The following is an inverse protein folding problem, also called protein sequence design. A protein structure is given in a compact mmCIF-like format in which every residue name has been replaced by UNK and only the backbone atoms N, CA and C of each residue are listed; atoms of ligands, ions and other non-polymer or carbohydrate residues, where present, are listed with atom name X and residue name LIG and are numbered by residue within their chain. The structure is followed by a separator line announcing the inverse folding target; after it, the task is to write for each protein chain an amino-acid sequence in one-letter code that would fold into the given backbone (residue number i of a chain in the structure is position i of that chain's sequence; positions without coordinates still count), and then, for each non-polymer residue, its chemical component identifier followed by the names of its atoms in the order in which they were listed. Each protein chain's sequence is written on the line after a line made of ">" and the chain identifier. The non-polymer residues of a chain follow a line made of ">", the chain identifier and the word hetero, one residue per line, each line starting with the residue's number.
data_IF_725421059524
#
_entry.id   IF_725421059524
#
_cell.length_a   1.000
_cell.length_b   1.000
_cell.length_c   1.000
_cell.angle_alpha   90.00
_cell.angle_beta   90.00
_cell.angle_gamma   90.00
#
_symmetry.space_group_name_H-M   'P 1'
#
loop_
_entity.id
_entity.type
_entity.pdbx_description
1 polymer ?
#
# COMPACT_ATOMS: atom_id res chain seq x y z
N UNK A 1 12.98 -0.54 -22.94
CA UNK A 1 13.48 0.98 -22.43
C UNK A 1 12.47 0.69 -20.80
N UNK A 2 13.17 0.63 -19.51
CA UNK A 2 12.98 0.67 -18.25
C UNK A 2 12.61 2.09 -17.83
N UNK A 3 11.01 1.99 -17.99
CA UNK A 3 10.53 2.93 -16.72
C UNK A 3 10.87 3.09 -15.22
N UNK A 4 11.66 3.58 -14.49
CA UNK A 4 12.12 3.48 -13.04
C UNK A 4 11.75 4.92 -12.37
N UNK A 5 11.13 4.47 -10.85
CA UNK A 5 11.10 6.20 -10.23
C UNK A 5 12.03 5.52 -9.19
N UNK A 6 13.17 6.15 -8.87
CA UNK A 6 13.96 6.08 -7.55
C UNK A 6 13.26 7.22 -6.60
N UNK A 7 13.15 6.44 -5.35
CA UNK A 7 13.01 6.83 -3.90
C UNK A 7 14.10 7.21 -3.09
N UNK A 8 14.23 8.38 -3.50
CA UNK A 8 16.17 8.69 -3.06
C UNK A 8 16.17 9.24 -1.40
N UNK A 9 15.12 9.66 -1.05
CA UNK A 9 15.09 9.55 0.83
C UNK A 9 14.29 8.54 0.77
N UNK A 10 14.13 6.95 1.51
CA UNK A 10 13.78 6.01 1.89
C UNK A 10 13.79 6.70 3.03
N UNK A 11 12.41 6.31 3.95
CA UNK A 11 12.27 6.56 5.27
C UNK A 11 12.62 5.22 5.99
N UNK A 12 12.88 5.24 7.59
CA UNK A 12 13.25 3.90 8.18
C UNK A 12 12.64 3.00 8.11
N UNK A 13 11.46 3.07 7.54
CA UNK A 13 10.22 1.93 7.61
C UNK A 13 9.27 2.11 6.40
N UNK A 14 9.22 1.04 5.84
CA UNK A 14 8.59 0.90 4.20
C UNK A 14 7.59 -0.19 4.51
N UNK A 15 6.17 -0.21 4.05
CA UNK A 15 5.32 -0.98 3.77
C UNK A 15 5.20 -1.16 2.31
N UNK A 16 5.20 -2.26 2.24
CA UNK A 16 4.58 -2.56 0.98
C UNK A 16 3.55 -3.70 0.70
N UNK A 17 2.29 -3.53 -0.12
CA UNK A 17 0.96 -4.30 -0.04
C UNK A 17 1.14 -4.52 -1.19
N UNK A 18 0.69 -6.04 -1.71
CA UNK A 18 0.32 -6.71 -2.59
C UNK A 18 -1.08 -6.47 -3.44
N UNK A 19 -1.85 -7.21 -4.11
CA UNK A 19 -2.57 -6.50 -5.25
C UNK A 19 -4.10 -6.85 -4.12
N UNK A 20 -4.71 -5.93 -4.77
CA UNK A 20 -6.11 -5.52 -4.00
C UNK A 20 -6.86 -6.27 -4.62
N UNK A 21 -7.02 -6.43 -6.30
CA UNK A 21 -8.59 -6.41 -6.93
C UNK A 21 -9.60 -6.31 -6.49
N UNK A 22 -10.06 -5.23 -6.23
CA UNK A 22 -11.00 -4.42 -5.84
C UNK A 22 -11.60 -4.67 -4.01
N UNK A 23 -10.60 -5.23 -3.79
CA UNK A 23 -10.87 -5.69 -1.97
C UNK A 23 -10.48 -3.99 -1.24
N UNK A 24 -11.90 -2.94 -1.47
CA UNK A 24 -11.24 -2.22 -0.65
C UNK A 24 -11.65 -1.84 0.71
N UNK A 25 -12.33 -2.55 1.37
CA UNK A 25 -12.64 -3.01 2.61
C UNK A 25 -11.88 -3.30 3.62
N UNK A 26 -11.05 -4.74 2.60
CA UNK A 26 -9.77 -5.08 3.06
C UNK A 26 -8.93 -4.32 3.20
N UNK A 27 -8.50 -3.49 2.65
CA UNK A 27 -7.78 -2.71 2.20
C UNK A 27 -7.52 -1.05 2.91
N UNK A 28 -8.54 -0.65 3.49
CA UNK A 28 -8.85 0.09 4.67
C UNK A 28 -9.18 -0.57 5.92
N UNK A 29 -9.43 -1.73 6.23
CA UNK A 29 -8.77 -2.37 7.36
C UNK A 29 -7.46 -2.71 7.39
N UNK A 30 -6.78 -2.99 6.46
CA UNK A 30 -5.34 -2.75 6.92
C UNK A 30 -4.95 -1.70 6.96
N UNK A 31 -4.68 -0.75 6.28
CA UNK A 31 -4.21 0.45 6.61
C UNK A 31 -4.80 1.22 7.92
N UNK A 32 -6.09 0.63 8.53
CA UNK A 32 -6.21 1.05 9.76
C UNK A 32 -5.67 0.58 10.95
N UNK A 33 -5.69 -0.55 10.71
CA UNK A 33 -4.66 -2.02 11.17
C UNK A 33 -2.88 -1.34 11.39
N UNK A 34 -2.50 -1.34 10.46
CA UNK A 34 -1.20 -0.93 10.45
C UNK A 34 -0.94 0.41 11.09
N UNK A 35 -2.28 1.34 11.22
CA UNK A 35 -2.12 2.94 12.00
C UNK A 35 -2.13 2.62 13.13
N UNK A 36 -2.80 1.96 13.82
CA UNK A 36 -3.21 1.35 15.63
C UNK A 36 -2.25 0.46 16.01
N UNK A 37 -2.19 -0.15 15.31
CA UNK A 37 -1.30 -1.16 15.96
C UNK A 37 0.03 -1.80 15.80
N UNK A 38 0.08 -1.51 14.39
CA UNK A 38 1.67 -1.38 13.68
C UNK A 38 2.30 -0.20 13.98
N UNK A 39 1.66 1.29 14.42
CA UNK A 39 2.26 2.32 14.74
C UNK A 39 2.61 2.99 13.18
N UNK A 40 2.08 3.05 12.09
CA UNK A 40 1.98 3.36 11.38
C UNK A 40 1.92 5.19 10.83
N UNK A 41 3.17 5.80 10.73
CA UNK A 41 2.72 7.25 10.93
C UNK A 41 3.34 8.05 9.39
N UNK A 42 3.42 9.24 9.33
CA UNK A 42 3.58 10.01 8.52
C UNK A 42 5.32 9.85 7.43
N UNK A 43 6.06 9.82 8.74
CA UNK A 43 7.45 9.62 8.77
C UNK A 43 7.54 8.28 8.22
N UNK A 44 6.66 6.98 7.93
CA UNK A 44 6.99 5.56 7.28
C UNK A 44 6.53 6.32 5.84
N UNK A 45 6.89 5.18 4.78
CA UNK A 45 6.67 5.10 2.91
C UNK A 45 5.04 3.67 3.26
N UNK A 46 4.21 4.26 2.75
CA UNK A 46 3.49 3.19 2.11
C UNK A 46 2.67 2.72 0.62
N UNK A 47 3.90 1.97 -0.14
CA UNK A 47 4.00 1.73 -1.43
C UNK A 47 2.26 0.33 -1.88
N UNK A 48 1.88 0.51 -2.54
CA UNK A 48 0.80 -0.25 -2.93
C UNK A 48 1.54 -0.85 -4.56
N UNK A 49 1.72 -1.89 -4.67
CA UNK A 49 2.36 -2.37 -5.99
C UNK A 49 1.77 -2.37 -7.31
N UNK A 50 0.31 -2.39 -7.35
CA UNK A 50 -1.06 -2.03 -8.28
C UNK A 50 -2.11 -2.85 -8.06
N UNK A 51 -2.56 -3.67 -9.51
CA UNK A 51 -3.70 -4.35 -8.95
C UNK A 51 -5.20 -4.25 -8.63
N UNK A 52 -5.20 -2.68 -8.62
CA UNK A 52 -5.62 -2.10 -7.79
C UNK A 52 -7.27 -2.08 -7.91
N UNK A 53 -7.75 -2.74 -9.11
CA UNK A 53 -9.04 -3.14 -10.11
C UNK A 53 -9.13 -5.07 -10.71
N UNK A 54 -10.07 -5.12 -11.16
CA UNK A 54 -10.59 -6.00 -11.67
C UNK A 54 -11.02 -7.37 -10.60
N UNK A 55 -11.08 -8.21 -10.75
CA UNK A 55 -11.38 -9.56 -9.97
C UNK A 55 -12.30 -9.61 -8.58
N UNK A 56 -12.31 -7.78 -8.39
CA UNK A 56 -12.95 -7.65 -6.60
C UNK A 56 -14.99 -7.73 -7.46
N UNK A 57 -15.33 -7.64 -5.76
CA UNK A 57 -17.01 -7.42 -6.01
C UNK A 57 -17.41 -6.39 -6.10
N UNK A 58 -16.02 -5.18 -6.29
CA UNK A 58 -16.57 -3.81 -6.23
C UNK A 58 -15.63 -3.02 -7.21
N UNK A 59 -15.54 -3.36 -8.65
CA UNK A 59 -14.27 -3.34 -9.50
C UNK A 59 -15.00 -2.46 -10.66
#
# INVERSE_FOLDING_TARGET
>A
MTNYREILDLPQRLFVVGDIHGCSEESAALVEHLRTEEGLSPEDLLVFVGDYIDRGPRS
#
